data_IF_547854666339
#
_entry.id   IF_547854666339
#
_cell.length_a   1.000
_cell.length_b   1.000
_cell.length_c   1.000
_cell.angle_alpha   90.00
_cell.angle_beta   90.00
_cell.angle_gamma   90.00
#
_symmetry.space_group_name_H-M   'P 1'
#
loop_
_entity.id
_entity.type
_entity.pdbx_description
1 polymer ?
#
# COMPACT_ATOMS: atom_id res chain seq x y z
N UNK A 1 9.41 11.61 12.97
CA UNK A 1 9.15 13.14 12.60
C UNK A 1 8.75 14.29 13.60
N UNK A 2 8.70 13.41 14.90
CA UNK A 2 8.46 14.52 15.87
C UNK A 2 9.43 15.57 16.34
N UNK A 3 10.69 15.45 15.75
CA UNK A 3 11.66 16.78 15.84
C UNK A 3 11.47 17.51 14.02
N UNK A 4 10.51 16.83 13.41
CA UNK A 4 10.27 17.68 12.44
C UNK A 4 8.94 18.59 12.36
N UNK A 5 7.77 17.82 13.29
CA UNK A 5 6.58 18.46 14.07
C UNK A 5 6.87 19.59 14.71
N UNK A 6 7.88 19.63 15.49
CA UNK A 6 8.42 20.77 16.85
C UNK A 6 9.31 22.07 15.98
N UNK A 7 9.58 21.61 14.73
CA UNK A 7 10.37 23.10 14.10
C UNK A 7 9.23 24.21 13.94
N UNK A 8 8.20 23.27 13.42
CA UNK A 8 6.86 24.06 12.91
C UNK A 8 5.89 24.45 14.68
N UNK A 9 6.36 24.48 15.90
CA UNK A 9 5.39 24.97 17.13
C UNK A 9 6.62 25.87 17.90
N UNK A 10 8.17 25.02 17.50
CA UNK A 10 9.42 25.90 18.71
C UNK A 10 8.96 27.35 18.03
N UNK A 11 8.65 28.50 19.36
CA UNK A 11 8.84 29.38 18.98
C UNK A 11 7.63 29.84 18.70
N UNK A 12 6.67 29.96 18.11
CA UNK A 12 5.59 30.28 18.12
C UNK A 12 4.31 29.60 18.90
N UNK A 13 4.43 28.85 19.51
CA UNK A 13 3.56 27.95 20.99
C UNK A 13 3.67 28.86 22.40
N UNK A 14 2.99 29.79 22.45
CA UNK A 14 3.05 30.26 24.25
C UNK A 14 2.74 29.28 25.15
N UNK A 15 3.72 29.12 26.10
CA UNK A 15 3.22 28.44 27.48
C UNK A 15 1.91 29.38 28.09
N UNK A 16 1.61 28.61 28.55
CA UNK A 16 0.06 28.89 29.45
C UNK A 16 0.79 29.32 30.79
N UNK A 17 0.70 30.84 31.15
CA UNK A 17 1.22 31.42 32.69
C UNK A 17 0.15 31.51 33.11
N UNK A 18 -0.56 31.49 34.28
CA UNK A 18 -1.66 31.66 35.31
C UNK A 18 -1.82 33.21 35.38
N UNK A 19 -0.63 33.87 35.34
CA UNK A 19 -0.44 35.47 35.63
C UNK A 19 -0.57 36.34 34.30
N UNK A 20 0.44 36.08 33.17
CA UNK A 20 0.57 36.70 31.67
C UNK A 20 -0.14 36.34 30.60
N UNK A 21 -0.69 34.67 30.27
CA UNK A 21 -1.47 34.29 29.79
C UNK A 21 -1.61 32.86 30.29
N UNK A 22 -3.32 33.17 30.54
CA UNK A 22 -3.81 32.31 31.03
C UNK A 22 -4.67 31.31 30.15
N UNK A 23 -4.84 31.54 28.86
CA UNK A 23 -5.43 30.97 27.73
C UNK A 23 -3.88 29.96 27.17
N UNK A 24 -2.64 30.51 27.34
CA UNK A 24 -1.74 29.79 26.71
C UNK A 24 -2.00 29.80 25.25
N UNK A 25 -1.23 28.96 24.07
CA UNK A 25 -0.86 28.79 22.88
C UNK A 25 -1.88 27.30 22.97
N UNK A 26 -2.77 27.26 21.52
CA UNK A 26 -3.33 26.17 21.24
C UNK A 26 -3.02 25.61 20.27
N UNK A 27 -2.36 24.30 20.01
CA UNK A 27 -1.77 23.17 19.14
C UNK A 27 -2.92 22.06 18.62
N UNK A 28 -3.26 21.78 17.28
CA UNK A 28 -4.15 20.79 16.96
C UNK A 28 -3.41 19.94 15.97
N UNK A 29 -3.22 18.59 16.45
CA UNK A 29 -2.43 17.82 15.64
C UNK A 29 -3.64 17.44 14.73
N UNK A 30 -3.90 17.62 13.59
CA UNK A 30 -4.05 16.52 12.43
C UNK A 30 -3.15 14.95 11.54
N UNK A 31 -3.88 14.27 11.79
CA UNK A 31 -2.88 12.64 11.64
C UNK A 31 -3.60 11.47 11.84
N UNK A 32 -3.52 10.63 10.95
CA UNK A 32 -4.08 9.07 11.49
C UNK A 32 -2.80 8.25 11.65
N UNK A 33 -2.56 7.64 12.92
CA UNK A 33 -1.45 6.48 13.43
C UNK A 33 -1.85 5.16 12.62
N UNK A 34 -2.85 5.32 11.95
CA UNK A 34 -2.89 3.79 11.41
C UNK A 34 -2.70 3.75 9.61
N UNK A 35 -2.22 5.29 9.08
CA UNK A 35 -1.55 5.22 7.62
C UNK A 35 -0.35 5.55 7.93
N UNK A 36 0.54 5.55 6.97
CA UNK A 36 1.88 5.41 6.98
C UNK A 36 2.45 6.55 7.85
N UNK A 37 3.34 6.38 8.42
CA UNK A 37 4.28 7.11 9.13
C UNK A 37 5.54 7.58 8.55
N UNK A 38 6.17 8.15 9.49
CA UNK A 38 7.76 8.68 9.09
C UNK A 38 8.68 7.49 8.23
N UNK A 39 9.17 8.26 7.21
CA UNK A 39 9.81 7.28 6.09
C UNK A 39 12.08 7.01 6.68
N UNK A 40 11.75 6.70 7.53
CA UNK A 40 13.32 6.59 7.57
C UNK A 40 14.50 5.33 7.19
N UNK A 41 14.95 5.73 6.70
CA UNK A 41 16.07 4.59 6.14
C UNK A 41 17.54 4.43 7.07
N UNK A 42 17.57 5.13 8.23
CA UNK A 42 18.43 3.97 9.39
C UNK A 42 17.53 2.83 10.25
N UNK A 43 18.19 2.22 10.03
CA UNK A 43 17.39 1.12 11.19
C UNK A 43 17.72 1.33 12.72
N UNK A 44 18.66 1.84 12.85
CA UNK A 44 19.22 2.71 14.26
C UNK A 44 18.07 3.23 15.22
N UNK A 45 17.60 4.46 13.76
CA UNK A 45 16.31 5.37 14.04
C UNK A 45 15.26 4.68 14.38
N UNK A 46 15.28 3.96 13.44
CA UNK A 46 14.04 2.74 13.98
C UNK A 46 14.10 2.14 15.00
N UNK A 47 14.91 1.68 15.66
CA UNK A 47 14.96 1.17 16.74
C UNK A 47 15.16 2.11 17.95
N UNK A 48 15.62 2.85 18.04
CA UNK A 48 15.57 4.17 19.03
C UNK A 48 14.30 5.00 18.97
N UNK A 49 12.83 4.95 18.09
CA UNK A 49 11.80 5.24 18.44
C UNK A 49 11.49 6.48 17.75
N UNK A 50 12.38 7.35 16.48
CA UNK A 50 12.27 7.91 15.63
C UNK A 50 11.04 7.75 14.48
N UNK A 51 11.00 6.64 14.79
CA UNK A 51 9.69 6.56 13.46
C UNK A 51 8.07 6.75 14.12
N UNK A 52 8.20 6.67 15.34
CA UNK A 52 6.89 7.29 16.14
C UNK A 52 6.48 8.71 15.59
N UNK A 53 5.44 8.86 15.33
CA UNK A 53 5.53 10.62 15.58
C UNK A 53 4.62 11.22 16.90
N UNK A 54 4.57 12.49 16.40
CA UNK A 54 4.30 13.30 17.83
C UNK A 54 2.98 13.28 18.17
N UNK A 55 2.38 12.49 17.41
CA UNK A 55 0.77 12.34 17.48
C UNK A 55 0.87 10.73 18.09
N UNK A 56 1.48 9.97 17.48
CA UNK A 56 1.56 8.69 18.24
C UNK A 56 2.02 8.66 18.95
N UNK A 57 3.26 9.19 19.71
CA UNK A 57 3.57 9.23 20.64
C UNK A 57 3.03 9.93 22.12
N UNK A 58 2.16 11.38 21.89
CA UNK A 58 0.81 11.40 22.49
C UNK A 58 0.14 10.14 22.82
N UNK A 59 -0.94 9.73 21.89
CA UNK A 59 -1.20 8.62 21.96
C UNK A 59 -1.29 7.35 22.63
N UNK A 60 0.28 7.34 22.55
CA UNK A 60 0.76 6.09 23.46
C UNK A 60 1.34 6.47 24.31
N UNK A 61 2.31 7.14 25.04
CA UNK A 61 2.47 7.30 26.41
C UNK A 61 1.73 8.82 27.03
N UNK A 62 0.85 9.69 26.74
CA UNK A 62 0.01 10.08 27.63
C UNK A 62 -1.74 9.47 27.62
N UNK A 63 -1.58 9.39 29.16
CA UNK A 63 -3.12 8.75 29.51
C UNK A 63 -3.95 9.88 28.96
N UNK A 64 -3.96 11.29 28.44
CA UNK A 64 -4.92 11.61 28.21
C UNK A 64 -5.70 11.82 26.70
N UNK A 65 -4.72 11.30 25.90
CA UNK A 65 -4.71 11.17 24.73
C UNK A 65 -4.88 9.29 24.23
N UNK A 66 -4.78 8.65 25.41
CA UNK A 66 -4.89 7.10 25.53
C UNK A 66 -6.72 7.10 25.61
N UNK A 67 -6.36 5.45 25.07
CA UNK A 67 -8.22 5.40 25.63
C UNK A 67 -8.64 4.64 26.63
N UNK A 68 -10.04 4.89 26.84
CA UNK A 68 -9.94 4.67 28.32
C UNK A 68 -11.70 3.92 28.07
N UNK A 69 -12.09 2.83 28.25
CA UNK A 69 -13.03 1.88 28.52
C UNK A 69 -13.24 1.73 26.87
N UNK A 70 -12.20 1.57 25.82
CA UNK A 70 -12.46 1.42 24.33
C UNK A 70 -12.89 3.14 23.61
N UNK A 71 -13.06 4.00 24.32
CA UNK A 71 -13.01 5.08 23.35
C UNK A 71 -11.83 6.43 24.37
N UNK A 72 -11.85 7.35 23.12
CA UNK A 72 -10.99 8.29 23.23
C UNK A 72 -11.80 9.55 23.89
N UNK A 73 -11.41 10.69 25.03
CA UNK A 73 -11.97 11.64 25.57
C UNK A 73 -11.83 12.59 24.15
N UNK A 74 -12.92 13.03 24.37
CA UNK A 74 -13.42 13.76 23.18
C UNK A 74 -13.10 15.14 23.10
N UNK A 75 -12.67 15.61 24.07
CA UNK A 75 -11.73 16.49 24.73
C UNK A 75 -10.51 16.86 23.96
N UNK A 76 -9.15 15.67 24.26
CA UNK A 76 -8.30 15.74 23.38
C UNK A 76 -8.13 14.99 22.48
N UNK A 77 -8.89 13.98 21.40
CA UNK A 77 -8.78 13.67 20.29
C UNK A 77 -10.21 13.35 19.95
N UNK A 78 -10.41 13.70 18.77
CA UNK A 78 -11.85 13.43 17.90
C UNK A 78 -11.54 12.66 16.64
N UNK A 79 -12.24 11.66 16.70
CA UNK A 79 -12.19 10.90 15.39
C UNK A 79 -12.94 11.56 14.50
N UNK A 80 -12.78 11.77 12.87
CA UNK A 80 -13.84 12.21 12.34
C UNK A 80 -14.52 10.41 10.95
N UNK A 81 -15.84 10.36 11.20
CA UNK A 81 -16.00 9.17 11.61
C UNK A 81 -17.08 9.04 9.57
N UNK A 82 -17.28 10.04 8.75
CA UNK A 82 -17.47 9.73 8.04
C UNK A 82 -16.54 10.15 6.74
N UNK A 83 -16.77 8.71 6.07
CA UNK A 83 -15.65 8.75 4.91
C UNK A 83 -16.56 8.99 3.94
N UNK A 84 -16.49 10.02 3.09
CA UNK A 84 -16.93 10.43 2.14
C UNK A 84 -15.97 10.28 0.19
N UNK A 85 -15.01 8.90 0.77
CA UNK A 85 -14.51 8.42 -0.33
C UNK A 85 -14.74 7.98 -1.34
N UNK A 86 -15.02 6.36 -0.18
CA UNK A 86 -14.90 5.31 -0.55
C UNK A 86 -16.24 4.19 -1.17
N UNK A 87 -16.49 3.37 -1.95
CA UNK A 87 -17.60 2.84 -1.67
C UNK A 87 -17.49 1.96 -0.60
N UNK A 88 -18.73 1.34 0.11
CA UNK A 88 -18.71 0.81 1.48
C UNK A 88 -17.84 -0.54 0.95
N UNK A 89 -17.99 -1.17 0.62
CA UNK A 89 -17.08 -2.36 -0.24
C UNK A 89 -15.83 -2.66 0.07
N UNK A 90 -15.03 -1.36 -0.56
CA UNK A 90 -13.70 -1.33 -0.33
C UNK A 90 -13.22 -0.42 0.94
N UNK A 91 -14.20 -0.07 1.72
CA UNK A 91 -13.94 0.64 3.10
C UNK A 91 -13.87 -0.60 4.32
N UNK A 92 -14.97 -0.96 3.91
CA UNK A 92 -15.30 -2.33 4.90
C UNK A 92 -14.34 -3.07 5.71
N UNK A 93 -13.44 -3.79 4.78
CA UNK A 93 -11.78 -3.96 5.07
C UNK A 93 -11.34 -3.16 6.50
N UNK A 94 -11.33 -2.17 6.08
CA UNK A 94 -9.75 -1.40 6.58
C UNK A 94 -10.79 -0.79 7.76
N UNK A 95 -12.03 -0.62 7.59
CA UNK A 95 -12.93 0.14 8.29
C UNK A 95 -12.67 -0.80 10.07
N UNK A 96 -12.99 -2.29 10.05
CA UNK A 96 -12.71 -3.11 10.12
C UNK A 96 -11.54 -3.88 11.01
N UNK A 97 -10.50 -3.41 10.09
CA UNK A 97 -9.05 -3.88 11.27
C UNK A 97 -8.53 -2.84 11.78
N UNK A 98 -8.61 -1.86 11.61
CA UNK A 98 -7.99 -0.17 11.83
C UNK A 98 -8.80 0.40 12.17
N UNK A 99 -10.29 0.62 12.15
CA UNK A 99 -10.81 1.71 12.83
C UNK A 99 -11.96 1.38 13.90
N UNK A 100 -12.14 0.12 14.25
CA UNK A 100 -13.11 -0.77 15.13
C UNK A 100 -14.51 -0.25 14.86
N UNK A 101 -14.61 -0.74 13.15
CA UNK A 101 -15.89 -0.48 12.44
C UNK A 101 -16.47 1.41 12.73
N UNK A 102 -16.17 2.16 13.24
CA UNK A 102 -16.36 3.13 13.36
C UNK A 102 -16.57 3.79 11.93
N UNK A 103 -16.10 4.01 10.97
CA UNK A 103 -15.84 4.76 9.68
C UNK A 103 -17.63 4.36 9.63
N UNK A 104 -17.95 5.21 8.76
CA UNK A 104 -19.64 5.61 8.37
C UNK A 104 -19.26 5.89 6.65
N UNK A 105 -20.22 5.37 5.65
CA UNK A 105 -19.57 5.53 4.11
C UNK A 105 -20.36 6.40 4.24
N UNK A 106 -19.95 7.68 3.31
CA UNK A 106 -20.84 8.90 3.17
C UNK A 106 -20.61 9.46 1.69
N UNK A 107 -20.21 8.78 1.28
CA UNK A 107 -19.35 9.13 -0.18
C UNK A 107 -20.47 9.84 -1.17
N UNK A 108 -20.62 10.42 -1.98
CA UNK A 108 -21.00 10.40 -3.26
C UNK A 108 -21.65 9.19 -4.15
N UNK A 109 -23.00 9.29 -4.37
CA UNK A 109 -23.17 7.44 -4.67
C UNK A 109 -23.45 7.27 -5.80
N UNK A 110 -23.53 8.65 -6.48
CA UNK A 110 -22.86 8.59 -8.22
C UNK A 110 -21.43 8.56 -8.93
N UNK A 111 -20.27 8.57 -7.35
CA UNK A 111 -18.98 8.40 -8.21
C UNK A 111 -18.71 7.37 -7.49
N UNK A 112 -19.04 7.08 -5.84
CA UNK A 112 -18.41 5.88 -5.14
C UNK A 112 -19.01 4.35 -6.19
N UNK A 113 -20.53 4.58 -6.61
CA UNK A 113 -21.20 3.30 -7.09
C UNK A 113 -21.04 3.58 -8.46
N UNK A 114 -20.51 4.15 -9.01
CA UNK A 114 -20.09 4.49 -10.80
C UNK A 114 -19.28 2.67 -11.62
N UNK A 115 -18.71 2.15 -10.91
CA UNK A 115 -18.48 0.85 -11.27
C UNK A 115 -18.88 -0.42 -11.08
N UNK A 116 -20.52 -0.15 -10.05
CA UNK A 116 -20.91 -1.49 -8.97
C UNK A 116 -21.38 -2.20 -10.66
N UNK A 117 -21.36 -2.01 -11.81
CA UNK A 117 -22.18 -3.03 -12.73
C UNK A 117 -21.25 -2.79 -13.96
N UNK A 118 -19.81 -2.96 -13.84
CA UNK A 118 -19.15 -2.82 -14.84
C UNK A 118 -18.80 -4.44 -14.88
N UNK A 119 -18.89 -4.91 -16.49
CA UNK A 119 -18.84 -6.18 -16.77
C UNK A 119 -17.98 -6.85 -16.46
N UNK A 120 -16.84 -6.45 -16.02
CA UNK A 120 -15.29 -6.85 -15.78
C UNK A 120 -15.66 -7.54 -14.03
N UNK A 121 -16.81 -6.99 -13.36
CA UNK A 121 -16.43 -7.35 -11.83
C UNK A 121 -17.22 -9.27 -11.99
N UNK A 122 -16.27 -9.73 -11.13
CA UNK A 122 -16.84 -11.52 -10.70
C UNK A 122 -17.92 -10.94 -10.26
N UNK A 123 -18.02 -10.18 -9.38
CA UNK A 123 -19.72 -10.20 -8.80
C UNK A 123 -20.07 -8.70 -9.01
N UNK A 124 -21.52 -9.09 -9.65
CA UNK A 124 -22.24 -7.49 -9.83
C UNK A 124 -21.99 -6.96 -8.20
N UNK A 125 -21.68 -4.90 -8.52
CA UNK A 125 -22.05 -4.79 -7.49
C UNK A 125 -20.73 -4.76 -6.33
N UNK A 126 -20.25 -5.95 -6.53
CA UNK A 126 -18.92 -5.73 -5.63
C UNK A 126 -17.87 -5.03 -6.41
N UNK A 127 -17.12 -4.04 -5.67
CA UNK A 127 -15.81 -3.05 -7.02
C UNK A 127 -14.86 -3.42 -6.34
N UNK A 128 -14.77 -4.29 -6.29
CA UNK A 128 -13.02 -5.08 -5.29
C UNK A 128 -12.90 -6.83 -6.81
N UNK A 129 -11.74 -6.66 -7.17
CA UNK A 129 -11.24 -7.58 -7.98
C UNK A 129 -9.80 -8.16 -7.46
N UNK A 130 -9.45 -8.96 -6.82
CA UNK A 130 -8.82 -9.61 -6.56
C UNK A 130 -8.02 -10.72 -7.67
N UNK A 131 -6.96 -10.44 -8.32
CA UNK A 131 -6.58 -11.20 -9.73
C UNK A 131 -5.16 -11.74 -9.25
N UNK A 132 -5.44 -12.84 -9.30
CA UNK A 132 -4.50 -14.17 -8.43
C UNK A 132 -3.31 -14.49 -9.99
N UNK A 133 -2.46 -14.12 -9.77
CA UNK A 133 -0.88 -14.46 -10.71
C UNK A 133 -0.15 -15.33 -10.22
N UNK A 134 0.31 -16.38 -10.76
CA UNK A 134 1.90 -17.10 -10.33
C UNK A 134 2.49 -17.11 -11.47
N UNK A 135 3.16 -15.78 -11.10
CA UNK A 135 4.33 -15.10 -12.14
C UNK A 135 5.41 -15.17 -11.13
N UNK A 136 6.76 -14.73 -11.59
CA UNK A 136 7.90 -14.63 -11.14
C UNK A 136 7.88 -13.44 -10.89
N UNK A 137 8.87 -12.94 -9.37
CA UNK A 137 9.53 -12.12 -9.15
C UNK A 137 11.01 -11.35 -9.42
N UNK A 138 11.39 -10.90 -10.65
CA UNK A 138 12.88 -10.78 -10.82
C UNK A 138 13.83 -9.29 -10.53
N UNK A 139 14.82 -9.31 -10.59
CA UNK A 139 15.50 -8.68 -10.39
C UNK A 139 16.19 -7.67 -11.47
N UNK A 140 16.93 -6.81 -12.06
CA UNK A 140 17.57 -5.89 -13.10
C UNK A 140 18.88 -5.55 -12.67
N UNK A 141 19.61 -6.75 -12.92
CA UNK A 141 21.36 -6.34 -12.83
C UNK A 141 21.60 -6.55 -11.17
N UNK A 142 22.38 -5.72 -10.48
CA UNK A 142 22.42 -5.56 -8.77
C UNK A 142 21.63 -3.99 -8.49
N UNK A 143 20.35 -4.21 -8.82
CA UNK A 143 19.33 -3.60 -8.51
C UNK A 143 18.67 -3.99 -7.21
N UNK A 144 18.69 -3.43 -6.07
CA UNK A 144 17.65 -3.95 -5.22
C UNK A 144 15.90 -4.13 -5.22
N UNK A 145 15.50 -3.51 -6.56
CA UNK A 145 14.85 -3.41 -6.27
C UNK A 145 13.90 -4.58 -7.95
N UNK A 146 12.47 -5.17 -7.18
CA UNK A 146 11.56 -6.56 -7.98
C UNK A 146 10.62 -6.42 -9.20
N UNK A 147 10.96 -6.79 -10.04
CA UNK A 147 9.78 -6.15 -10.97
C UNK A 147 9.02 -7.56 -11.46
N UNK A 148 7.52 -7.66 -11.78
CA UNK A 148 7.03 -9.11 -11.83
C UNK A 148 6.05 -8.57 -13.35
N UNK A 149 6.69 -9.03 -14.33
CA UNK A 149 5.86 -8.93 -15.47
C UNK A 149 4.77 -9.63 -15.75
N UNK A 150 4.52 -10.66 -15.36
CA UNK A 150 3.34 -11.15 -15.52
C UNK A 150 1.88 -10.46 -14.73
N UNK A 151 2.27 -9.99 -13.53
CA UNK A 151 1.38 -8.80 -12.90
C UNK A 151 0.92 -7.58 -13.71
N UNK A 152 2.24 -6.81 -14.70
CA UNK A 152 2.15 -5.51 -15.45
C UNK A 152 1.30 -6.23 -16.70
N UNK A 153 1.46 -7.28 -17.12
CA UNK A 153 0.70 -7.66 -18.30
C UNK A 153 -0.68 -7.96 -17.93
N UNK A 154 -0.99 -8.57 -16.84
CA UNK A 154 -2.95 -8.41 -16.20
C UNK A 154 -3.06 -6.88 -15.46
N UNK A 155 -2.39 -5.99 -15.14
CA UNK A 155 -2.33 -4.47 -15.47
C UNK A 155 -2.91 -4.00 -16.19
N UNK A 156 -2.14 -4.15 -17.61
CA UNK A 156 -2.48 -3.53 -18.73
C UNK A 156 -3.75 -4.07 -19.38
N UNK A 157 -3.88 -4.94 -19.55
CA UNK A 157 -5.40 -5.54 -19.45
C UNK A 157 -6.28 -5.03 -18.92
N UNK A 158 -6.24 -4.72 -17.30
CA UNK A 158 -7.21 -4.01 -16.76
C UNK A 158 -7.65 -2.62 -17.26
N UNK A 159 -6.32 -1.55 -17.80
CA UNK A 159 -6.16 -0.56 -17.99
C UNK A 159 -7.07 -0.34 -19.46
N UNK A 160 -6.68 -1.54 -20.30
CA UNK A 160 -7.13 -1.25 -21.74
C UNK A 160 -8.60 -1.52 -21.62
N UNK A 161 -9.39 -2.53 -20.62
CA UNK A 161 -10.22 -2.75 -20.65
C UNK A 161 -11.01 -1.07 -19.78
N UNK A 162 -10.55 -0.45 -18.83
CA UNK A 162 -10.97 0.65 -18.30
C UNK A 162 -11.26 2.00 -19.39
N UNK A 163 -10.03 1.90 -20.15
CA UNK A 163 -9.64 3.37 -20.99
C UNK A 163 -10.19 3.16 -22.27
N UNK A 164 -10.72 1.50 -23.19
CA UNK A 164 -10.50 2.05 -24.32
C UNK A 164 -12.63 1.25 -24.78
N UNK A 165 -12.74 0.41 -23.23
CA UNK A 165 -14.05 0.12 -23.34
C UNK A 165 -14.94 0.66 -23.17
N UNK A 166 -16.05 0.85 -23.45
CA UNK A 166 -17.35 2.02 -22.73
C UNK A 166 -17.74 1.11 -21.88
N UNK A 167 -18.07 1.37 -20.67
CA UNK A 167 -18.78 0.47 -19.28
C UNK A 167 -19.93 0.39 -19.64
N UNK A 168 -20.81 0.22 -21.02
CA UNK A 168 -22.23 0.16 -21.69
C UNK A 168 -22.94 1.03 -21.69
N UNK A 169 -24.41 1.36 -22.39
CA UNK A 169 -24.78 2.36 -22.59
C UNK A 169 -25.33 3.34 -21.67
N UNK A 170 -24.80 3.64 -20.78
CA UNK A 170 -25.23 4.12 -19.96
C UNK A 170 -23.57 5.11 -18.94
N UNK A 171 -22.61 4.22 -19.19
CA UNK A 171 -21.15 4.24 -18.31
C UNK A 171 -20.59 5.81 -18.93
N UNK A 172 -20.10 6.56 -17.80
CA UNK A 172 -18.79 7.39 -17.83
C UNK A 172 -17.63 6.97 -18.78
N UNK A 173 -17.05 7.42 -19.72
CA UNK A 173 -16.02 7.27 -20.20
C UNK A 173 -14.93 7.65 -19.01
N UNK A 174 -13.62 6.35 -18.82
CA UNK A 174 -13.06 6.93 -17.86
C UNK A 174 -12.00 7.48 -18.70
N UNK A 175 -11.52 8.63 -17.68
CA UNK A 175 -10.23 9.52 -18.01
C UNK A 175 -8.32 9.09 -17.53
N UNK A 176 -7.82 9.04 -18.19
CA UNK A 176 -6.56 8.16 -17.13
C UNK A 176 -5.97 9.37 -15.85
N UNK A 177 -6.82 10.59 -15.66
CA UNK A 177 -6.61 10.97 -14.60
C UNK A 177 -7.43 10.50 -13.29
N UNK A 178 -8.90 9.17 -13.83
CA UNK A 178 -9.10 8.85 -13.09
C UNK A 178 -8.66 7.59 -11.95
N UNK A 179 -8.03 7.31 -12.88
CA UNK A 179 -6.95 6.24 -12.50
C UNK A 179 -5.49 6.30 -11.92
N UNK A 180 -5.33 5.45 -10.97
CA UNK A 180 -4.31 5.36 -10.26
C UNK A 180 -3.13 4.08 -10.44
N UNK A 181 -2.34 3.69 -10.59
CA UNK A 181 -1.76 2.38 -10.20
C UNK A 181 -0.61 2.54 -9.46
N UNK A 182 -0.82 1.40 -8.21
CA UNK A 182 0.15 1.38 -6.87
C UNK A 182 1.08 0.22 -7.29
N UNK A 183 2.39 0.47 -6.59
CA UNK A 183 3.01 -0.62 -6.90
C UNK A 183 4.14 -0.06 -5.70
N UNK A 184 5.01 -1.23 -4.64
CA UNK A 184 5.68 -0.74 -3.52
C UNK A 184 7.53 -0.75 -4.21
N UNK A 185 7.41 -1.59 -5.40
CA UNK A 185 8.63 -1.59 -5.89
C UNK A 185 8.93 -0.22 -6.97
N UNK A 186 9.81 0.36 -6.87
CA UNK A 186 10.41 1.08 -7.55
C UNK A 186 10.71 0.77 -9.22
N UNK A 187 10.89 -0.30 -9.75
CA UNK A 187 11.01 -1.21 -10.56
C UNK A 187 10.04 -1.48 -11.53
N UNK A 188 9.35 -2.21 -10.65
CA UNK A 188 7.59 -1.98 -10.82
C UNK A 188 7.40 -0.78 -11.51
N UNK A 189 7.15 0.36 -10.92
CA UNK A 189 6.49 1.38 -11.31
C UNK A 189 7.01 1.57 -12.56
N UNK A 190 8.44 1.80 -12.69
CA UNK A 190 9.45 1.90 -14.14
C UNK A 190 8.98 0.70 -14.85
N UNK A 191 8.78 -0.24 -15.25
CA UNK A 191 8.31 -1.37 -15.95
C UNK A 191 6.23 -0.92 -16.33
N UNK A 192 5.59 -0.19 -15.35
CA UNK A 192 4.57 -0.25 -15.62
C UNK A 192 4.45 0.68 -16.55
N UNK A 193 5.03 1.93 -16.33
CA UNK A 193 5.12 3.36 -16.63
C UNK A 193 5.69 3.21 -18.39
N UNK A 194 6.71 2.19 -18.72
CA UNK A 194 7.27 1.66 -19.79
C UNK A 194 5.85 0.86 -20.40
N UNK A 195 5.07 -0.32 -19.93
CA UNK A 195 4.16 -0.90 -21.02
C UNK A 195 2.76 0.03 -21.25
N UNK A 196 2.91 1.00 -20.26
CA UNK A 196 1.77 1.46 -20.83
C UNK A 196 2.58 3.16 -21.55
N UNK A 197 3.02 3.19 -21.78
CA UNK A 197 3.76 4.08 -22.81
C UNK A 197 3.92 3.37 -24.07
N UNK A 198 3.88 2.06 -23.78
CA UNK A 198 4.14 1.03 -25.26
C UNK A 198 2.81 0.92 -26.20
N UNK A 199 1.93 0.59 -25.20
CA UNK A 199 0.65 -0.40 -25.11
C UNK A 199 -0.70 0.74 -25.12
N UNK A 200 -0.56 2.03 -24.63
CA UNK A 200 -1.32 2.47 -24.07
C UNK A 200 -1.12 4.65 -25.26
N UNK A 201 -0.03 4.36 -25.74
CA UNK A 201 0.57 6.02 -26.20
C UNK A 201 -0.48 6.67 -27.16
N UNK A 202 -1.29 6.19 -27.43
CA UNK A 202 -2.22 6.86 -28.65
C UNK A 202 -3.44 7.55 -28.14
N UNK A 203 -3.64 6.77 -26.69
CA UNK A 203 -4.91 7.31 -25.85
C UNK A 203 -4.38 8.75 -25.39
N UNK A 204 -5.33 9.63 -25.50
CA UNK A 204 -5.37 11.34 -25.34
C UNK A 204 -4.92 10.89 -23.99
N UNK A 205 -4.16 12.47 -23.23
CA UNK A 205 -3.66 12.41 -21.92
C UNK A 205 -3.69 10.88 -21.22
N UNK A 206 -3.00 10.25 -21.79
CA UNK A 206 -2.66 9.27 -20.88
C UNK A 206 -1.45 9.49 -19.55
N UNK A 207 -0.78 10.53 -19.67
CA UNK A 207 0.07 11.08 -18.66
C UNK A 207 -0.64 11.34 -17.38
N UNK A 208 -1.65 11.58 -17.51
CA UNK A 208 -2.39 12.36 -16.40
C UNK A 208 -2.73 10.93 -15.35
N UNK A 209 -2.79 9.73 -16.16
CA UNK A 209 -2.63 8.49 -14.96
C UNK A 209 -1.54 8.21 -14.07
N UNK A 210 -1.61 8.36 -12.89
CA UNK A 210 -0.70 8.57 -11.67
C UNK A 210 0.07 6.79 -11.47
N UNK A 211 1.05 6.34 -11.95
CA UNK A 211 1.74 5.74 -11.02
C UNK A 211 2.92 5.81 -10.13
N UNK A 212 2.75 5.44 -9.47
CA UNK A 212 3.52 5.26 -8.30
C UNK A 212 3.63 4.45 -7.15
N UNK A 213 4.19 5.02 -5.90
CA UNK A 213 4.63 3.95 -4.67
C UNK A 213 3.18 4.18 -3.78
N UNK A 214 3.18 3.39 -2.50
CA UNK A 214 2.26 3.71 -1.59
C UNK A 214 2.53 5.31 -1.48
N UNK A 215 3.73 5.92 -0.61
CA UNK A 215 3.95 6.79 -0.11
C UNK A 215 4.16 8.25 -0.55
N UNK A 216 3.72 7.97 -2.53
CA UNK A 216 3.49 8.85 -3.65
C UNK A 216 2.06 9.31 -3.66
N UNK A 217 1.20 7.86 -2.92
CA UNK A 217 -0.03 8.47 -3.36
C UNK A 217 -0.74 8.68 -1.65
N UNK A 218 -0.34 8.66 -1.08
CA UNK A 218 -0.55 9.33 0.59
C UNK A 218 -1.00 10.77 0.29
N UNK A 219 -2.58 10.90 0.74
CA UNK A 219 -3.08 12.55 0.73
C UNK A 219 -3.92 12.18 -0.90
N UNK A 220 -3.39 11.06 -1.73
CA UNK A 220 -4.40 10.93 -3.17
C UNK A 220 -5.18 10.12 -3.01
N UNK A 221 -6.39 10.87 -3.79
CA UNK A 221 -7.35 9.65 -4.43
C UNK A 221 -7.77 9.51 -5.74
N UNK A 222 -8.47 8.17 -6.58
CA UNK A 222 -8.63 8.10 -7.75
C UNK A 222 -9.78 7.30 -7.63
N UNK A 223 -10.63 7.70 -8.96
CA UNK A 223 -12.16 6.78 -9.19
C UNK A 223 -11.37 5.43 -9.13
N UNK A 224 -10.73 4.89 -9.89
CA UNK A 224 -10.41 3.80 -10.28
C UNK A 224 -9.03 3.57 -9.14
N UNK A 225 -8.43 2.16 -8.37
CA UNK A 225 -6.90 2.14 -8.43
C UNK A 225 -6.44 0.62 -8.54
N UNK A 226 -5.12 0.46 -9.02
CA UNK A 226 -5.07 -0.98 -9.15
C UNK A 226 -3.77 -0.70 -8.80
N UNK A 227 -3.55 -2.07 -7.92
CA UNK A 227 -2.19 -2.56 -7.24
C UNK A 227 -1.82 -3.79 -7.74
N UNK A 228 -0.08 -3.33 -8.11
CA UNK A 228 0.74 -4.94 -8.41
C UNK A 228 1.51 -4.69 -6.88
N UNK A 229 1.28 -6.07 -6.20
CA UNK A 229 1.56 -6.72 -5.25
C UNK A 229 3.55 -7.36 -5.61
N UNK A 230 3.47 -7.78 -6.39
CA UNK A 230 5.09 -8.05 -7.29
C UNK A 230 5.49 -9.12 -6.87
N UNK A 231 5.72 -9.47 -5.27
CA UNK A 231 6.33 -10.52 -4.61
C UNK A 231 5.66 -12.25 -4.88
N UNK A 232 6.17 -12.76 -5.31
CA UNK A 232 5.78 -14.44 -5.78
C UNK A 232 6.59 -15.39 -5.46
N UNK A 233 7.53 -15.11 -4.58
CA UNK A 233 8.77 -15.61 -3.69
C UNK A 233 8.65 -15.51 -2.14
N UNK A 234 8.72 -16.57 -1.57
CA UNK A 234 9.14 -17.17 -0.07
C UNK A 234 10.54 -16.86 0.07
N UNK A 235 11.65 -16.62 -0.87
CA UNK A 235 12.90 -17.06 -0.47
C UNK A 235 13.88 -15.28 0.18
N UNK A 236 13.14 -14.12 -0.60
CA UNK A 236 13.20 -12.92 -0.37
C UNK A 236 12.53 -12.38 1.11
N UNK A 237 11.81 -12.75 1.57
CA UNK A 237 11.13 -11.88 2.90
C UNK A 237 12.43 -11.43 3.86
N UNK A 238 13.35 -12.25 4.14
CA UNK A 238 14.51 -11.40 5.36
C UNK A 238 15.30 -10.16 4.36
N UNK A 239 15.19 -10.02 3.15
CA UNK A 239 15.69 -8.99 2.33
C UNK A 239 14.71 -7.85 2.25
N UNK A 240 13.39 -8.20 2.56
CA UNK A 240 12.47 -7.05 2.44
C UNK A 240 12.58 -6.35 3.43
N UNK A 241 12.60 -7.11 4.65
CA UNK A 241 12.76 -6.11 6.16
C UNK A 241 13.96 -5.81 6.69
N UNK A 242 15.23 -6.12 6.19
CA UNK A 242 16.33 -5.53 5.98
C UNK A 242 16.62 -4.03 4.71
N UNK A 243 15.49 -4.29 3.85
CA UNK A 243 15.86 -2.76 2.80
C UNK A 243 14.60 -1.90 3.15
N UNK A 244 13.86 -2.63 4.18
CA UNK A 244 12.57 -1.86 4.64
C UNK A 244 11.42 -1.96 3.29
N UNK A 245 11.54 -2.68 2.58
CA UNK A 245 10.60 -2.91 1.23
C UNK A 245 9.20 -3.25 1.68
N UNK A 246 9.25 -4.12 2.79
CA UNK A 246 8.48 -4.94 3.72
C UNK A 246 6.61 -4.18 3.28
N UNK A 247 6.18 -3.95 2.03
CA UNK A 247 5.06 -4.03 1.77
C UNK A 247 4.12 -4.81 2.15
N UNK A 248 4.32 -6.08 2.01
CA UNK A 248 3.50 -7.36 2.88
C UNK A 248 3.77 -7.44 3.84
N UNK A 249 4.75 -7.01 4.86
CA UNK A 249 4.63 -6.59 6.47
C UNK A 249 4.02 -5.51 7.08
N UNK A 250 3.20 -4.48 6.28
CA UNK A 250 3.07 -3.40 6.77
C UNK A 250 1.75 -3.40 6.79
N UNK A 251 1.12 -3.66 7.46
CA UNK A 251 -0.49 -3.18 7.46
C UNK A 251 -0.54 -1.48 7.35
N UNK A 252 0.23 -0.29 7.74
CA UNK A 252 0.04 1.17 7.69
C UNK A 252 0.11 1.08 5.85
N UNK A 253 0.75 0.54 5.14
CA UNK A 253 1.07 0.30 3.53
C UNK A 253 -0.24 -0.42 2.81
N UNK A 254 -0.61 -1.71 3.35
CA UNK A 254 -2.26 -2.42 2.91
C UNK A 254 -3.08 -1.19 3.53
N UNK A 255 -3.70 -0.44 4.58
CA UNK A 255 -4.32 0.36 4.89
C UNK A 255 -4.65 1.65 3.73
N UNK A 256 -3.44 2.53 3.30
CA UNK A 256 -3.30 3.24 2.59
C UNK A 256 -3.81 2.87 1.63
N UNK A 257 -3.24 1.48 0.49
CA UNK A 257 -3.33 1.24 -0.36
C UNK A 257 -4.31 1.07 -1.12
N UNK A 258 -5.58 0.18 -0.13
CA UNK A 258 -6.37 0.14 0.26
C UNK A 258 -7.35 1.02 -0.24
N UNK A 259 -7.47 1.91 0.58
CA UNK A 259 -8.53 3.58 0.73
C UNK A 259 -8.00 4.60 -0.32
N UNK A 260 -7.28 4.41 -1.35
CA UNK A 260 -6.79 5.12 -2.50
C UNK A 260 -8.78 5.16 -3.51
N UNK A 261 -9.00 4.00 -3.58
CA UNK A 261 -10.05 3.87 -4.85
C UNK A 261 -11.20 4.32 -4.01
N UNK A 262 -11.90 5.09 -5.06
CA UNK A 262 -13.25 6.09 -5.23
C UNK A 262 -14.03 4.73 -5.02
N UNK A 263 -14.23 4.10 -6.14
CA UNK A 263 -15.39 3.38 -6.65
C UNK A 263 -15.05 2.56 -7.24
N UNK A 264 -14.03 1.58 -7.43
CA UNK A 264 -13.13 0.36 -7.58
C UNK A 264 -12.05 0.21 -7.58
N UNK A 265 -11.46 -0.69 -7.23
CA UNK A 265 -10.42 -1.71 -6.45
C UNK A 265 -9.98 -3.02 -7.00
N UNK A 266 -8.63 -2.75 -7.32
CA UNK A 266 -8.31 -4.30 -8.74
C UNK A 266 -6.75 -4.30 -8.28
N UNK A 267 -6.60 -5.61 -7.30
CA UNK A 267 -5.24 -5.66 -6.78
C UNK A 267 -5.23 -7.29 -7.94
N UNK A 268 -3.72 -7.08 -7.81
CA UNK A 268 -3.07 -7.69 -8.95
C UNK A 268 -2.17 -8.45 -7.84
N UNK A 269 -1.75 -9.57 -7.82
CA UNK A 269 -0.96 -10.53 -7.08
C UNK A 269 -0.75 -12.06 -7.07
N UNK A 270 0.33 -12.98 -6.22
CA UNK A 270 0.42 -13.72 -5.55
C UNK A 270 -0.01 -14.04 -4.88
N UNK A 271 -1.39 -15.25 -4.86
CA UNK A 271 -2.35 -15.51 -3.59
C UNK A 271 -1.29 -16.69 -2.38
N UNK A 272 -0.49 -17.13 -2.52
CA UNK A 272 -0.01 -17.78 -2.12
C UNK A 272 1.37 -16.97 -1.10
N UNK A 273 2.22 -16.38 -1.63
CA UNK A 273 2.90 -15.17 -1.51
C UNK A 273 2.29 -14.61 -0.05
N UNK A 274 0.93 -13.19 -0.71
CA UNK A 274 0.33 -12.46 0.04
C UNK A 274 -0.19 -13.70 1.38
N UNK A 275 -0.58 -14.91 1.22
CA UNK A 275 -1.48 -15.34 2.14
C UNK A 275 -0.38 -15.59 3.84
N UNK A 276 0.59 -15.75 3.44
CA UNK A 276 1.71 -15.37 3.98
C UNK A 276 1.52 -14.37 5.33
N UNK A 277 1.24 -13.09 4.73
CA UNK A 277 1.23 -12.47 6.02
C UNK A 277 0.00 -12.31 6.83
N UNK A 278 -0.45 -11.73 8.06
CA UNK A 278 -1.96 -12.50 8.09
C UNK A 278 -2.75 -11.09 8.08
N UNK A 279 -2.85 -9.87 7.94
CA UNK A 279 -3.71 -9.04 7.10
C UNK A 279 -3.63 -9.09 5.55
N UNK A 280 -2.96 -9.37 4.34
CA UNK A 280 -3.13 -10.16 3.42
C UNK A 280 -4.28 -10.98 3.61
N UNK A 281 -3.64 -12.23 4.15
CA UNK A 281 -4.43 -13.75 4.23
C UNK A 281 -6.40 -13.10 4.80
N UNK A 282 -6.39 -12.39 5.83
CA UNK A 282 -7.65 -12.33 5.79
C UNK A 282 -8.37 -11.68 4.48
N UNK A 283 -7.62 -10.07 3.90
CA UNK A 283 -7.96 -9.46 3.24
C UNK A 283 -8.53 -10.53 1.40
N UNK A 284 -7.51 -11.62 1.73
CA UNK A 284 -7.75 -12.25 0.44
C UNK A 284 -9.20 -13.60 0.96
N UNK A 285 -9.14 -13.79 1.68
CA UNK A 285 -11.09 -14.45 2.21
C UNK A 285 -11.60 -13.14 2.34
N UNK A 286 -11.42 -12.27 2.60
CA UNK A 286 -12.80 -11.31 1.99
C UNK A 286 -13.19 -11.29 0.43
N UNK A 287 -11.67 -11.26 -0.09
CA UNK A 287 -12.43 -11.43 -1.43
C UNK A 287 -12.70 -12.72 -1.89
N UNK A 288 -12.58 -13.73 -1.36
CA UNK A 288 -13.07 -15.41 -1.48
C UNK A 288 -14.21 -15.15 -1.16
N UNK A 289 -14.89 -15.01 -0.43
CA UNK A 289 -16.18 -14.69 0.92
C UNK A 289 -17.37 -13.91 -0.20
N UNK A 290 -17.15 -13.20 -0.69
CA UNK A 290 -17.34 -11.98 -2.07
C UNK A 290 -17.34 -12.33 -2.82
N UNK A 291 -16.80 -13.46 -3.29
CA UNK A 291 -16.64 -14.20 -5.00
C UNK A 291 -15.69 -12.77 -5.76
N UNK A 292 -14.70 -12.23 -4.95
CA UNK A 292 -14.46 -11.17 -5.79
C UNK A 292 -13.00 -11.84 -6.53
N UNK A 293 -13.02 -12.91 -6.94
CA UNK A 293 -11.81 -13.49 -7.07
C UNK A 293 -11.68 -13.84 -9.02
N UNK A 294 -10.62 -13.48 -9.38
CA UNK A 294 -10.18 -13.73 -10.63
C UNK A 294 -8.60 -14.35 -11.20
N UNK A 295 -7.83 -14.70 -12.04
CA UNK A 295 -6.90 -15.71 -12.49
C UNK A 295 -6.87 -16.79 -11.49
N UNK A 296 -5.58 -17.11 -11.09
CA UNK A 296 -5.21 -18.22 -10.63
C UNK A 296 -5.69 -18.09 -9.09
N UNK A 297 -6.65 -19.60 -9.02
CA UNK A 297 -7.29 -20.18 -7.43
C UNK A 297 -6.62 -20.73 -6.76
N UNK A 298 -5.77 -19.94 -5.58
CA UNK A 298 -5.12 -21.26 -4.36
C UNK A 298 -6.68 -22.31 -3.99
N UNK A 299 -6.51 -23.19 -4.88
CA UNK A 299 -7.80 -24.57 -4.54
C UNK A 299 -7.04 -25.00 -2.99
N UNK A 300 -7.57 -24.58 -2.08
CA UNK A 300 -7.36 -25.31 -0.96
C UNK A 300 -7.42 -27.07 -0.87
N UNK A 301 -6.41 -28.26 -0.82
CA UNK A 301 -6.55 -29.18 -0.83
C UNK A 301 -5.80 -29.67 -0.29
N UNK A 302 -6.02 -30.03 1.15
CA UNK A 302 -5.33 -31.09 2.08
C UNK A 302 -3.88 -30.96 2.54
N UNK A 303 -3.75 -31.03 3.77
CA UNK A 303 -2.47 -31.24 4.92
C UNK A 303 -2.07 -32.75 3.90
N UNK A 304 -0.56 -32.68 3.64
CA UNK A 304 0.24 -33.73 3.19
C UNK A 304 0.72 -33.59 1.99
N UNK A 305 1.99 -33.53 1.95
CA UNK A 305 3.06 -33.93 1.16
C UNK A 305 3.00 -33.09 -0.34
N UNK A 306 4.86 -32.79 -0.72
CA UNK A 306 5.48 -31.64 -0.14
C UNK A 306 6.36 -30.92 -0.83
N UNK A 307 6.75 -30.37 -0.48
CA UNK A 307 8.14 -29.49 -0.47
C UNK A 307 9.17 -30.53 -0.64
N UNK A 308 9.23 -31.88 -0.12
CA UNK A 308 10.31 -33.13 -1.03
C UNK A 308 9.96 -33.20 -1.87
N UNK A 309 9.37 -32.88 -3.04
CA UNK A 309 9.20 -32.84 -4.80
C UNK A 309 10.19 -31.88 -5.44
N UNK A 310 10.27 -30.73 -4.37
CA UNK A 310 11.59 -29.59 -4.89
C UNK A 310 12.45 -29.55 -4.76
N UNK A 311 13.43 -30.52 -3.33
CA UNK A 311 14.51 -30.21 -3.00
C UNK A 311 14.61 -31.46 -3.92
N UNK A 312 14.03 -32.33 -4.78
CA UNK A 312 14.53 -33.17 -5.20
C UNK A 312 14.88 -33.17 -7.01
N UNK A 313 14.93 -31.10 -7.13
CA UNK A 313 15.01 -30.66 -8.63
C UNK A 313 16.42 -30.20 -8.22
N UNK A 314 17.11 -30.31 -6.84
CA UNK A 314 18.64 -29.50 -6.49
C UNK A 314 19.93 -30.52 -7.67
N UNK A 315 19.91 -30.07 -8.54
CA UNK A 315 20.97 -30.84 -9.44
C UNK A 315 22.49 -29.98 -8.63
N UNK A 316 23.33 -30.35 -8.15
CA UNK A 316 24.25 -30.22 -7.20
C UNK A 316 25.13 -29.34 -8.21
N UNK A 317 25.72 -28.40 -8.14
CA UNK A 317 27.26 -27.64 -8.49
C UNK A 317 27.10 -27.20 -7.11
N UNK A 318 28.50 -27.61 -6.63
CA UNK A 318 29.30 -26.91 -5.41
C UNK A 318 30.44 -26.33 -6.48
N UNK A 319 30.90 -25.14 -5.57
CA UNK A 319 32.38 -24.65 -5.60
C UNK A 319 32.96 -24.65 -4.23
N UNK A 320 34.09 -24.70 -4.47
CA UNK A 320 35.09 -24.78 -3.12
C UNK A 320 35.30 -23.71 -2.72
N UNK A 321 35.76 -23.74 -1.51
CA UNK A 321 36.60 -23.26 -0.22
C UNK A 321 37.82 -21.94 -0.73
N UNK A 322 37.29 -20.80 -0.30
CA UNK A 322 38.46 -20.18 0.57
C UNK A 322 37.84 -18.71 0.35
N UNK A 323 38.19 -17.92 1.80
CA UNK A 323 38.79 -16.58 1.90
C UNK A 323 38.41 -15.23 2.31
N UNK A 324 38.32 -14.61 3.44
CA UNK A 324 37.95 -13.35 3.23
C UNK A 324 37.15 -12.47 3.44
N UNK A 325 36.36 -12.73 4.42
CA UNK A 325 35.00 -11.62 4.69
C UNK A 325 35.45 -10.52 5.19
N UNK A 326 35.53 -9.21 4.31
CA UNK A 326 35.72 -8.09 5.23
C UNK A 326 34.17 -7.57 4.88
N UNK A 327 33.84 -7.13 5.91
CA UNK A 327 32.32 -6.56 6.31
C UNK A 327 31.78 -5.71 5.30
N UNK A 328 30.76 -6.22 4.51
CA UNK A 328 29.76 -5.75 3.59
C UNK A 328 29.49 -3.78 4.07
N UNK A 329 29.47 -3.80 4.90
CA UNK A 329 28.76 -2.32 5.79
C UNK A 329 29.75 -1.26 5.21
N UNK A 330 31.07 -1.53 4.54
CA UNK A 330 31.74 -0.19 4.51
C UNK A 330 31.95 0.35 2.75
N UNK A 331 31.32 -0.46 2.21
CA UNK A 331 31.57 0.13 0.53
C UNK A 331 30.63 0.35 -0.14
N UNK A 332 29.59 1.44 0.21
CA UNK A 332 28.31 1.85 -0.41
C UNK A 332 28.07 2.98 0.58
N UNK A 333 29.59 3.58 0.27
CA UNK A 333 29.21 5.70 1.14
C UNK A 333 29.74 6.08 0.06
N UNK A 334 28.86 6.75 -0.63
CA UNK A 334 28.76 7.80 -2.26
C UNK A 334 27.99 7.54 -3.19
N UNK A 335 26.82 7.55 -3.42
CA UNK A 335 26.34 7.57 -4.97
C UNK A 335 26.53 8.88 -6.23
N UNK A 336 27.43 8.49 -7.22
CA UNK A 336 27.68 9.43 -7.96
C UNK A 336 26.72 10.49 -8.68
N UNK A 337 25.66 11.08 -8.06
CA UNK A 337 24.45 11.94 -8.58
C UNK A 337 24.41 13.13 -8.02
N UNK A 338 25.90 13.51 -7.20
CA UNK A 338 26.71 14.51 -6.42
C UNK A 338 26.95 15.44 -7.89
N UNK A 339 27.21 15.29 -8.74
CA UNK A 339 27.84 15.98 -9.87
C UNK A 339 27.00 16.12 -11.70
N UNK A 340 25.96 16.15 -11.24
CA UNK A 340 24.88 16.23 -12.26
C UNK A 340 24.14 17.72 -11.90
N UNK A 341 24.77 18.94 -12.52
CA UNK A 341 23.49 20.25 -12.11
C UNK A 341 22.81 20.06 -13.80
#
# INVERSE_FOLDING_TARGET
>A
MEPESLIAISGILDMMDPKTNVNGGQLVLAGDPKQLGPILRSPLAVQHGLGLSLLERLMHYNPLYQKTNEKYNPQFVTMLLCNYRSHEDILRFSNEKFYDEKLLECGDRLITHSYSNWNELPKPKFPIIFHGVCGEDQQEGRSPSFFNTAEISVLIYYLKKLLLENQGKKGIKTLPKHIGVISPYRKQVEKIRKAINMELKDLMNIKDLKVGSVEEFQGQERCVVLISTVRSSSNYFGIDEEFNLGFLNNPKRLNVSLTRAKALLIIVGNPITLSKDSYWNEFLEYCKRNQAWKGYKHSGVEDGLPIAMLSALNINDQPADNGLQDSYIQQQVEPQWRYEH
#
